data_IF_742654477258
#
_entry.id   IF_742654477258
#
_cell.length_a   1.000
_cell.length_b   1.000
_cell.length_c   1.000
_cell.angle_alpha   90.00
_cell.angle_beta   90.00
_cell.angle_gamma   90.00
#
_symmetry.space_group_name_H-M   'P 1'
#
loop_
_entity.id
_entity.type
_entity.pdbx_description
1 polymer ?
#
# COMPACT_ATOMS: atom_id res chain seq x y z
N UNK A 1 -24.54 -34.26 -20.32
CA UNK A 1 -23.07 -33.63 -20.92
C UNK A 1 -23.22 -32.50 -21.50
N UNK A 2 -22.59 -31.34 -20.65
CA UNK A 2 -21.75 -30.69 -21.26
C UNK A 2 -21.49 -29.73 -19.99
N UNK A 3 -20.19 -29.17 -20.04
CA UNK A 3 -19.26 -29.12 -18.77
C UNK A 3 -19.36 -27.42 -18.69
N UNK A 4 -20.00 -27.02 -17.18
CA UNK A 4 -19.67 -25.11 -16.94
C UNK A 4 -17.98 -25.03 -16.78
N UNK A 5 -17.75 -23.76 -17.22
CA UNK A 5 -16.14 -23.65 -16.81
C UNK A 5 -17.06 -22.23 -15.85
N UNK A 6 -16.90 -22.47 -14.21
CA UNK A 6 -17.08 -21.56 -13.44
C UNK A 6 -15.14 -21.25 -13.43
N UNK A 7 -15.70 -19.77 -12.46
CA UNK A 7 -14.56 -19.06 -12.26
C UNK A 7 -13.32 -18.83 -13.23
N UNK A 8 -13.00 -17.59 -13.45
CA UNK A 8 -12.44 -16.52 -12.30
C UNK A 8 -13.00 -14.81 -11.97
N UNK A 9 -13.94 -14.21 -11.87
CA UNK A 9 -13.57 -12.92 -11.36
C UNK A 9 -15.29 -12.77 -10.03
N UNK A 10 -14.21 -13.31 -8.92
CA UNK A 10 -15.26 -12.99 -7.83
C UNK A 10 -15.54 -11.26 -7.62
N UNK A 11 -16.75 -11.10 -7.49
CA UNK A 11 -17.53 -9.53 -7.20
C UNK A 11 -16.39 -8.55 -6.16
N UNK A 12 -15.97 -8.04 -6.65
CA UNK A 12 -15.41 -7.06 -6.03
C UNK A 12 -16.46 -6.79 -5.05
N UNK A 13 -16.87 -6.16 -3.74
CA UNK A 13 -17.70 -5.30 -2.99
C UNK A 13 -17.95 -3.97 -3.23
N UNK A 14 -18.57 -3.25 -3.42
CA UNK A 14 -18.72 -1.69 -3.31
C UNK A 14 -17.81 -0.86 -2.03
N UNK A 15 -17.14 -0.97 -1.73
CA UNK A 15 -16.70 -0.96 -0.44
C UNK A 15 -15.76 0.49 -0.23
N UNK A 16 -16.41 0.98 -0.54
CA UNK A 16 -15.99 2.98 0.22
C UNK A 16 -14.94 2.96 -1.00
N UNK A 17 -14.91 4.25 -1.78
CA UNK A 17 -14.02 5.31 -1.43
C UNK A 17 -13.80 5.68 -0.43
N UNK A 18 -12.58 5.60 -0.30
CA UNK A 18 -12.26 6.38 1.41
C UNK A 18 -12.96 7.98 1.12
N UNK A 19 -14.30 8.22 1.61
CA UNK A 19 -15.00 9.14 2.11
C UNK A 19 -14.75 9.94 3.21
N UNK A 20 -13.62 10.95 2.51
CA UNK A 20 -12.58 11.94 3.30
C UNK A 20 -11.98 11.22 4.57
N UNK A 21 -10.44 10.99 3.80
CA UNK A 21 -9.34 10.68 4.73
C UNK A 21 -10.13 12.26 5.96
N UNK A 22 -9.93 11.64 7.39
CA UNK A 22 -10.32 12.39 8.29
C UNK A 22 -9.32 12.73 9.11
N UNK A 23 -8.50 13.53 8.48
CA UNK A 23 -7.28 14.20 8.84
C UNK A 23 -8.03 15.20 9.69
N UNK A 24 -8.93 15.36 10.35
CA UNK A 24 -9.92 15.85 11.71
C UNK A 24 -9.48 15.15 12.75
N UNK A 25 -7.79 15.78 13.16
CA UNK A 25 -8.01 15.66 14.75
C UNK A 25 -7.02 15.00 15.46
N UNK A 26 -6.09 14.03 14.65
CA UNK A 26 -4.81 13.42 14.94
C UNK A 26 -3.70 14.74 15.15
N UNK A 27 -3.48 15.55 15.81
CA UNK A 27 -2.49 15.94 16.67
C UNK A 27 -1.74 16.13 17.21
N UNK A 28 -2.20 14.98 17.62
CA UNK A 28 -0.94 13.89 18.15
C UNK A 28 -1.66 12.58 18.73
N UNK A 29 -0.39 11.44 18.50
CA UNK A 29 -0.66 9.67 18.65
C UNK A 29 0.00 9.35 20.29
N UNK A 30 -0.09 8.51 20.47
CA UNK A 30 0.57 8.23 21.75
C UNK A 30 1.31 6.93 21.20
N UNK A 31 2.67 6.36 21.33
CA UNK A 31 3.44 5.19 21.55
C UNK A 31 4.44 5.05 22.60
N UNK A 32 3.75 3.84 22.12
CA UNK A 32 4.54 2.61 23.14
C UNK A 32 5.10 1.43 23.26
N UNK A 33 6.72 1.54 23.50
CA UNK A 33 7.08 0.40 22.84
C UNK A 33 7.80 -0.74 23.85
N UNK A 34 7.72 -1.72 24.05
CA UNK A 34 8.43 -2.52 25.19
C UNK A 34 9.03 -3.81 24.73
N UNK A 35 9.99 -4.15 25.47
CA UNK A 35 10.82 -5.29 24.96
C UNK A 35 10.39 -6.62 25.97
N UNK A 36 9.01 -6.27 26.32
CA UNK A 36 8.67 -7.39 26.70
C UNK A 36 6.56 -7.23 26.76
N UNK A 37 5.41 -7.88 27.40
CA UNK A 37 4.58 -7.57 27.49
C UNK A 37 4.35 -6.66 28.63
N UNK A 38 3.83 -5.29 28.49
CA UNK A 38 3.43 -4.54 29.30
C UNK A 38 2.44 -5.50 30.54
N UNK A 39 2.53 -5.49 31.31
CA UNK A 39 1.82 -5.84 32.37
C UNK A 39 0.03 -5.91 32.39
N UNK A 40 0.04 -4.55 32.09
CA UNK A 40 -1.41 -3.53 31.67
C UNK A 40 -2.07 -4.12 30.39
N UNK A 41 -1.58 -4.66 29.54
CA UNK A 41 -2.45 -4.87 28.15
C UNK A 41 -2.51 -6.06 28.00
N UNK A 42 -3.84 -6.81 27.83
CA UNK A 42 -4.07 -7.86 28.26
C UNK A 42 -4.00 -8.30 26.08
N UNK A 43 -2.98 -9.22 25.74
CA UNK A 43 -3.09 -9.73 24.79
C UNK A 43 -4.45 -10.57 24.47
N UNK A 44 -5.31 -10.28 23.60
CA UNK A 44 -6.50 -10.84 23.22
C UNK A 44 -5.63 -11.87 22.13
N UNK A 45 -4.22 -12.36 21.82
CA UNK A 45 -3.94 -13.55 21.11
C UNK A 45 -3.21 -14.29 22.07
N UNK A 46 -2.74 -14.12 23.62
CA UNK A 46 -2.43 -15.16 24.37
C UNK A 46 -3.30 -16.40 24.10
N UNK A 47 -3.02 -17.24 23.34
CA UNK A 47 -3.42 -18.55 23.47
C UNK A 47 -2.31 -19.51 24.78
N UNK A 48 -2.97 -19.59 25.82
CA UNK A 48 -2.32 -21.27 26.21
C UNK A 48 -2.84 -22.34 25.60
N UNK A 49 -1.91 -23.08 25.05
CA UNK A 49 -2.24 -24.35 24.39
C UNK A 49 -0.79 -25.04 23.83
N UNK A 50 -0.68 -26.05 24.86
CA UNK A 50 0.87 -26.87 24.04
C UNK A 50 -0.64 -27.86 23.42
N UNK A 51 0.18 -28.54 22.46
CA UNK A 51 -0.48 -29.80 22.14
C UNK A 51 0.27 -30.96 22.51
N UNK A 52 -0.37 -32.35 22.91
CA UNK A 52 0.10 -32.93 23.54
C UNK A 52 1.37 -33.87 23.16
N UNK A 53 1.67 -33.86 21.94
CA UNK A 53 3.03 -33.63 21.20
C UNK A 53 3.86 -33.20 21.17
N UNK A 54 4.39 -32.14 21.87
CA UNK A 54 5.32 -31.43 22.45
C UNK A 54 6.02 -30.75 21.37
N UNK A 55 5.46 -30.64 19.98
CA UNK A 55 6.01 -30.01 19.14
C UNK A 55 5.28 -28.22 18.47
N UNK A 56 5.77 -27.45 19.65
CA UNK A 56 4.92 -25.95 18.74
C UNK A 56 5.90 -26.09 17.22
N UNK A 57 4.50 -25.92 16.66
CA UNK A 57 4.69 -25.19 14.87
C UNK A 57 4.93 -23.84 14.99
N UNK A 58 5.90 -23.29 15.39
CA UNK A 58 6.39 -21.93 15.25
C UNK A 58 6.79 -21.92 13.87
N UNK A 59 6.00 -21.18 12.78
CA UNK A 59 6.60 -20.74 11.79
C UNK A 59 7.56 -19.19 12.23
N UNK A 60 8.37 -19.61 12.80
CA UNK A 60 9.48 -18.88 12.70
C UNK A 60 8.75 -17.54 12.86
N UNK A 61 8.11 -16.46 13.47
CA UNK A 61 7.67 -15.34 13.54
C UNK A 61 8.04 -14.50 14.87
N UNK A 62 9.31 -15.45 15.80
CA UNK A 62 10.03 -15.66 16.80
C UNK A 62 11.45 -14.69 16.58
N UNK A 63 11.48 -13.36 16.46
CA UNK A 63 12.80 -12.43 16.03
C UNK A 63 12.61 -10.62 16.97
N UNK A 64 11.56 -10.09 17.20
CA UNK A 64 11.78 -9.10 18.02
C UNK A 64 11.00 -8.99 19.31
N UNK A 65 11.80 -8.68 20.63
CA UNK A 65 11.52 -9.03 21.61
C UNK A 65 10.99 -7.45 21.82
N UNK A 66 11.27 -6.30 20.80
CA UNK A 66 10.48 -5.02 20.88
C UNK A 66 9.04 -5.16 20.01
N UNK A 67 8.33 -4.73 20.70
CA UNK A 67 6.59 -4.38 20.39
C UNK A 67 6.84 -2.76 20.55
N UNK A 68 5.33 -2.42 19.55
CA UNK A 68 5.61 -1.57 19.38
C UNK A 68 3.58 -1.54 19.34
N UNK A 69 3.05 -0.09 20.50
CA UNK A 69 1.98 0.49 19.91
C UNK A 69 1.39 1.48 20.02
N UNK A 70 0.33 1.73 19.43
CA UNK A 70 -0.12 2.97 19.09
C UNK A 70 -1.50 3.45 19.12
N UNK A 71 -1.64 4.14 20.39
CA UNK A 71 -3.06 4.74 21.05
C UNK A 71 -3.51 3.37 21.48
N UNK A 72 -2.55 2.25 22.11
CA UNK A 72 -3.26 1.72 22.71
C UNK A 72 -3.39 0.23 22.29
N UNK A 73 -3.18 0.35 20.77
CA UNK A 73 -3.31 -1.16 19.81
C UNK A 73 -1.57 -1.53 19.54
N UNK A 74 -1.48 -3.02 19.39
CA UNK A 74 -0.61 -3.71 19.03
C UNK A 74 -0.38 -3.25 17.36
N UNK A 75 1.27 -2.55 17.12
CA UNK A 75 1.28 -3.06 16.01
C UNK A 75 1.78 -3.85 15.57
N UNK A 76 1.22 -4.99 14.37
CA UNK A 76 1.56 -6.29 13.73
C UNK A 76 2.51 -6.13 12.72
N UNK A 77 3.57 -6.83 13.13
CA UNK A 77 4.67 -6.28 11.46
C UNK A 77 4.35 -6.59 10.36
N UNK A 78 3.28 -8.17 10.35
CA UNK A 78 2.86 -8.45 8.90
C UNK A 78 2.50 -7.36 7.69
N UNK A 79 1.89 -6.62 7.87
CA UNK A 79 1.39 -5.59 7.22
C UNK A 79 2.73 -4.86 6.89
N UNK A 80 3.54 -3.83 7.48
CA UNK A 80 4.95 -3.83 7.02
C UNK A 80 5.47 -4.25 5.94
N UNK A 81 5.82 -5.63 6.55
CA UNK A 81 6.80 -6.32 6.31
C UNK A 81 6.59 -6.96 4.66
N UNK A 82 4.85 -7.44 4.27
CA UNK A 82 4.54 -6.75 3.32
C UNK A 82 4.66 -5.82 2.34
N UNK A 83 3.90 -4.76 2.22
CA UNK A 83 4.91 -3.24 1.84
C UNK A 83 5.87 -3.46 1.72
N UNK A 84 7.31 -3.15 2.64
CA UNK A 84 8.24 -3.49 2.48
C UNK A 84 9.52 -4.22 3.47
N UNK A 85 10.02 -5.02 2.97
CA UNK A 85 10.63 -5.61 4.08
C UNK A 85 12.21 -5.40 4.21
N UNK A 86 12.28 -4.35 5.11
CA UNK A 86 13.52 -3.95 6.06
C UNK A 86 13.80 -4.33 7.12
N UNK A 87 13.60 -5.29 7.92
CA UNK A 87 13.70 -5.68 9.09
C UNK A 87 12.51 -6.95 9.42
N UNK A 88 13.28 -8.26 8.95
CA UNK A 88 12.07 -9.28 9.34
C UNK A 88 12.36 -9.00 10.53
N UNK A 89 13.27 -9.61 11.28
CA UNK A 89 13.72 -9.45 12.78
C UNK A 89 13.25 -8.58 13.71
N UNK A 90 11.84 -7.89 12.72
CA UNK A 90 10.90 -7.31 13.80
C UNK A 90 11.65 -5.51 13.88
N UNK A 91 10.58 -4.82 15.20
CA UNK A 91 10.84 -3.17 15.38
C UNK A 91 11.79 -3.15 15.96
N UNK A 92 12.62 -1.75 15.64
CA UNK A 92 13.51 -1.17 16.47
C UNK A 92 13.26 0.32 16.01
N UNK A 93 14.26 1.01 17.49
CA UNK A 93 13.92 2.42 17.75
C UNK A 93 15.18 3.29 17.92
N UNK A 94 15.49 4.40 17.84
CA UNK A 94 16.25 5.26 18.67
C UNK A 94 17.72 5.30 17.73
N UNK A 95 17.35 4.82 16.56
CA UNK A 95 18.39 5.04 15.34
C UNK A 95 18.02 5.60 14.18
N UNK A 96 19.27 5.77 13.09
CA UNK A 96 18.11 5.42 11.40
C UNK A 96 18.13 4.50 10.42
N UNK A 97 18.63 3.18 10.98
CA UNK A 97 18.74 2.00 10.21
C UNK A 97 17.46 1.47 10.11
N UNK A 98 17.34 0.09 9.75
CA UNK A 98 16.42 -0.72 8.96
C UNK A 98 15.08 -0.98 10.09
N UNK A 99 15.40 -1.56 11.35
CA UNK A 99 14.29 -1.70 12.09
C UNK A 99 13.38 -0.31 12.60
N UNK A 100 14.00 1.28 12.37
CA UNK A 100 12.83 1.94 12.38
C UNK A 100 12.82 2.47 11.70
N UNK A 101 13.14 1.89 10.37
CA UNK A 101 11.94 1.99 9.10
C UNK A 101 10.48 1.39 9.03
N UNK A 102 11.49 -0.17 9.42
CA UNK A 102 10.24 -1.13 9.85
C UNK A 102 9.38 -0.77 10.53
N UNK A 103 9.45 -0.08 12.05
CA UNK A 103 8.53 0.24 12.94
C UNK A 103 7.62 1.96 12.18
N UNK A 104 8.78 2.76 11.72
CA UNK A 104 7.69 3.81 11.01
C UNK A 104 7.14 3.15 9.80
N UNK A 105 7.46 2.28 8.90
CA UNK A 105 6.47 1.96 7.69
C UNK A 105 4.75 1.34 8.37
N UNK A 106 5.38 0.80 9.80
CA UNK A 106 3.97 0.11 10.20
C UNK A 106 3.41 1.23 11.10
N UNK A 107 3.67 2.38 11.61
CA UNK A 107 3.60 3.66 12.06
C UNK A 107 2.32 3.91 11.01
N UNK A 108 2.68 4.28 9.88
CA UNK A 108 2.32 5.08 8.99
C UNK A 108 1.58 4.34 8.37
N UNK A 109 0.98 2.95 7.85
CA UNK A 109 0.35 2.02 7.60
C UNK A 109 -1.30 2.36 8.36
N UNK A 110 -0.72 2.71 9.41
CA UNK A 110 -2.25 2.90 10.07
C UNK A 110 -2.53 4.11 10.32
N UNK A 111 -1.76 4.88 10.30
CA UNK A 111 -2.03 6.44 10.12
C UNK A 111 -2.80 7.16 8.86
N UNK A 112 -1.82 6.71 7.96
CA UNK A 112 -2.31 7.17 6.35
C UNK A 112 -2.23 6.02 5.13
N UNK A 113 -2.71 5.02 5.90
CA UNK A 113 -2.80 4.18 4.70
C UNK A 113 -1.72 3.63 3.45
N UNK A 114 -1.62 2.60 2.89
CA UNK A 114 -0.67 1.96 2.26
C UNK A 114 0.02 3.09 1.12
N UNK A 115 -0.92 3.61 0.79
CA UNK A 115 -0.05 4.67 -0.43
C UNK A 115 0.56 5.76 0.36
N UNK A 116 0.42 6.65 1.39
CA UNK A 116 0.43 7.49 1.83
C UNK A 116 1.94 7.16 2.68
N UNK A 117 1.74 6.25 3.46
CA UNK A 117 2.65 5.42 4.48
C UNK A 117 4.19 5.59 3.44
N UNK A 118 3.87 4.89 2.49
CA UNK A 118 4.93 4.82 1.00
C UNK A 118 5.93 6.11 0.85
N UNK A 119 5.33 6.84 0.89
CA UNK A 119 5.85 7.88 0.24
C UNK A 119 6.62 8.95 1.66
N UNK A 120 5.84 8.59 2.70
CA UNK A 120 6.18 9.60 4.00
C UNK A 120 6.80 8.75 5.26
N UNK A 121 7.06 7.39 4.77
CA UNK A 121 7.59 7.02 5.96
C UNK A 121 8.48 6.85 6.37
N UNK A 122 9.99 7.19 5.73
CA UNK A 122 11.06 7.76 5.92
C UNK A 122 11.40 8.83 6.74
N UNK A 123 10.92 9.73 6.26
CA UNK A 123 10.76 11.17 6.82
C UNK A 123 10.23 10.90 8.08
N UNK A 124 9.37 10.10 8.70
CA UNK A 124 8.23 9.93 9.58
C UNK A 124 9.63 9.30 10.92
N UNK A 125 10.30 8.37 10.18
CA UNK A 125 11.65 7.92 10.37
C UNK A 125 12.75 8.36 11.06
N UNK A 126 13.27 9.38 10.39
CA UNK A 126 14.16 10.45 11.00
C UNK A 126 13.57 11.25 11.77
N UNK A 127 12.32 11.42 11.78
CA UNK A 127 11.83 12.94 12.04
C UNK A 127 11.35 11.86 13.79
N UNK A 128 10.74 11.30 13.87
CA UNK A 128 10.13 10.69 14.98
C UNK A 128 11.12 9.49 15.84
N UNK A 129 11.03 8.32 15.04
CA UNK A 129 11.36 7.19 15.47
C UNK A 129 13.10 6.99 16.32
N UNK A 130 13.60 7.62 15.02
CA UNK A 130 15.09 7.31 14.80
C UNK A 130 15.84 8.14 16.65
N UNK A 131 14.52 8.92 16.97
CA UNK A 131 15.36 9.92 17.81
C UNK A 131 13.98 9.33 19.67
N UNK A 132 13.74 8.60 19.45
CA UNK A 132 13.19 7.66 20.53
C UNK A 132 14.12 7.25 21.49
N UNK A 133 14.38 6.81 22.81
CA UNK A 133 14.92 5.99 23.80
C UNK A 133 15.33 5.15 23.25
N UNK A 134 16.34 4.74 22.70
CA UNK A 134 17.39 3.50 22.52
C UNK A 134 17.32 2.61 23.53
N UNK A 135 16.95 1.61 22.88
CA UNK A 135 17.38 -0.13 24.09
C UNK A 135 16.56 0.34 25.57
N UNK A 136 15.49 1.00 25.33
CA UNK A 136 14.31 1.56 26.51
C UNK A 136 13.12 1.17 26.17
N UNK A 137 12.24 0.49 27.07
CA UNK A 137 11.03 0.72 26.80
C UNK A 137 10.61 2.44 27.41
N UNK A 138 9.35 2.77 26.41
CA UNK A 138 9.09 4.37 26.63
C UNK A 138 7.68 4.38 26.27
N UNK A 139 6.76 5.55 26.97
CA UNK A 139 5.26 5.69 26.24
C UNK A 139 5.52 7.57 25.76
N UNK A 140 5.60 7.87 24.66
CA UNK A 140 5.68 9.49 24.50
C UNK A 140 4.71 9.48 23.29
N UNK A 141 3.98 10.85 23.36
CA UNK A 141 2.94 11.91 22.59
C UNK A 141 3.93 12.20 21.25
N UNK A 142 4.01 11.41 20.26
CA UNK A 142 4.03 12.45 18.75
C UNK A 142 3.35 13.75 18.51
N UNK A 143 3.44 14.44 18.24
CA UNK A 143 3.18 15.60 17.76
C UNK A 143 3.26 15.37 16.23
N UNK A 144 2.09 15.45 15.52
CA UNK A 144 2.11 15.04 13.60
C UNK A 144 1.48 16.62 13.09
N UNK A 145 1.24 17.51 13.89
CA UNK A 145 0.47 18.97 12.98
C UNK A 145 1.47 19.51 11.99
N UNK A 146 3.07 19.51 12.36
CA UNK A 146 4.13 19.81 11.69
C UNK A 146 4.22 18.99 10.67
N UNK A 147 4.38 17.71 11.50
CA UNK A 147 4.62 16.30 10.09
C UNK A 147 3.68 16.18 8.74
N UNK A 148 2.42 16.17 9.05
CA UNK A 148 1.09 16.58 8.24
C UNK A 148 1.18 17.54 7.41
N UNK A 149 1.42 18.49 7.96
CA UNK A 149 1.11 20.16 6.88
C UNK A 149 2.36 20.22 5.87
N UNK A 150 3.94 19.63 6.25
CA UNK A 150 4.83 19.42 5.85
C UNK A 150 4.91 17.91 4.68
N UNK A 151 4.43 16.94 4.42
CA UNK A 151 5.14 15.75 4.32
C UNK A 151 3.57 14.95 4.25
N UNK A 152 2.45 14.53 4.74
CA UNK A 152 1.48 14.33 4.25
C UNK A 152 0.46 14.75 3.42
N UNK A 153 0.61 16.07 3.34
CA UNK A 153 -0.96 16.96 2.73
C UNK A 153 -0.53 17.03 1.17
N UNK A 154 1.17 17.76 0.91
CA UNK A 154 1.28 17.75 -0.11
C UNK A 154 1.48 15.73 -0.90
N UNK A 155 1.84 15.13 0.07
CA UNK A 155 1.65 14.01 -0.84
C UNK A 155 0.46 13.22 -1.28
N UNK A 156 -0.92 13.74 -0.39
CA UNK A 156 -1.79 13.78 -0.74
C UNK A 156 -2.63 14.18 -1.89
N UNK A 157 -1.99 15.59 -1.70
CA UNK A 157 -3.01 16.37 -2.97
C UNK A 157 -2.34 15.67 -4.04
N UNK A 158 -0.78 15.49 -4.24
CA UNK A 158 -0.74 14.90 -5.71
C UNK A 158 -0.84 13.31 -5.85
N UNK A 159 -1.01 12.91 -5.14
CA UNK A 159 -2.10 11.55 -5.17
C UNK A 159 -3.37 11.71 -6.09
N UNK A 160 -4.04 12.72 -5.27
CA UNK A 160 -5.03 13.01 -6.03
C UNK A 160 -5.45 13.83 -6.99
N UNK A 161 -4.49 14.43 -7.50
CA UNK A 161 -4.29 14.90 -8.71
C UNK A 161 -3.98 14.09 -10.00
N UNK A 162 -2.82 12.63 -9.22
CA UNK A 162 -2.71 11.71 -10.36
C UNK A 162 -3.94 10.78 -10.70
N UNK A 163 -4.39 10.41 -9.57
CA UNK A 163 -5.79 9.80 -9.44
C UNK A 163 -6.68 10.65 -10.85
N UNK A 164 -6.94 11.59 -10.47
CA UNK A 164 -8.35 12.83 -11.17
C UNK A 164 -7.58 13.23 -12.65
N UNK A 165 -6.47 12.65 -12.93
CA UNK A 165 -5.91 12.68 -14.21
C UNK A 165 -6.22 11.24 -15.18
N UNK A 166 -6.03 10.39 -14.44
CA UNK A 166 -5.71 8.74 -14.99
C UNK A 166 -7.45 8.33 -14.93
N UNK A 167 -8.31 8.88 -14.01
CA UNK A 167 -10.21 8.65 -14.16
C UNK A 167 -10.49 9.68 -15.90
N UNK A 168 -9.69 11.03 -15.74
CA UNK A 168 -10.05 11.85 -16.98
C UNK A 168 -9.50 10.94 -18.04
N UNK A 169 -8.31 10.51 -18.52
CA UNK A 169 -8.04 9.51 -19.62
C UNK A 169 -8.93 8.23 -19.90
N UNK A 170 -9.17 7.83 -18.55
CA UNK A 170 -10.17 6.34 -18.53
C UNK A 170 -11.70 7.16 -19.14
N UNK A 171 -12.06 8.11 -19.00
CA UNK A 171 -13.36 8.08 -19.52
C UNK A 171 -13.32 8.99 -20.66
N UNK A 172 -12.08 9.72 -21.33
CA UNK A 172 -12.14 9.69 -22.36
C UNK A 172 -11.80 8.28 -23.59
N UNK A 173 -11.07 7.61 -22.87
CA UNK A 173 -11.04 6.29 -23.77
C UNK A 173 -12.82 5.53 -23.87
N UNK A 174 -13.72 5.65 -22.51
CA UNK A 174 -14.53 5.33 -22.31
C UNK A 174 -15.93 6.18 -24.03
N UNK A 175 -15.62 7.71 -23.54
CA UNK A 175 -16.40 8.23 -24.55
C UNK A 175 -16.30 8.28 -25.78
N UNK A 176 -14.70 7.75 -26.12
CA UNK A 176 -14.54 6.80 -27.67
C UNK A 176 -14.87 5.91 -28.10
N UNK A 177 -15.06 5.23 -26.91
CA UNK A 177 -15.85 3.52 -27.25
C UNK A 177 -17.03 3.73 -27.64
N UNK A 178 -17.97 4.52 -27.07
CA UNK A 178 -19.41 4.83 -27.27
C UNK A 178 -19.85 5.94 -28.44
N UNK A 179 -18.77 6.88 -28.88
CA UNK A 179 -18.71 7.38 -29.90
C UNK A 179 -18.72 6.27 -31.06
N UNK A 180 -18.12 5.25 -30.89
CA UNK A 180 -17.37 4.15 -31.88
C UNK A 180 -19.23 3.94 -32.64
N UNK A 181 -19.25 4.37 -34.36
CA UNK A 181 -20.58 4.19 -34.34
C UNK A 181 -20.87 2.70 -34.53
N UNK A 182 -21.90 2.02 -34.01
CA UNK A 182 -22.56 0.90 -33.88
C UNK A 182 -22.78 0.21 -35.06
N UNK A 183 -21.45 0.01 -36.28
CA UNK A 183 -21.63 -0.46 -37.55
C UNK A 183 -21.02 -1.56 -37.62
N UNK A 184 -21.17 -2.42 -37.22
CA UNK A 184 -21.50 -3.95 -37.52
C UNK A 184 -22.47 -4.35 -38.80
N UNK A 185 -23.52 -2.64 -39.36
CA UNK A 185 -23.56 -3.16 -40.72
C UNK A 185 -23.10 -2.37 -41.97
N UNK A 186 -23.06 -3.09 -42.88
CA UNK A 186 -21.95 -2.42 -43.93
C UNK A 186 -20.50 -2.30 -44.32
N UNK A 187 -19.68 -3.37 -43.55
CA UNK A 187 -18.73 -3.87 -44.37
C UNK A 187 -19.02 -4.63 -45.54
N UNK A 188 -20.16 -3.44 -46.77
CA UNK A 188 -19.60 -3.78 -48.47
C UNK A 188 -18.76 -3.90 -48.43
N UNK A 189 -18.26 -4.24 -48.81
CA UNK A 189 -16.87 -4.63 -49.68
C UNK A 189 -17.09 -3.75 -51.16
N UNK A 190 -16.92 -2.13 -50.54
CA UNK A 190 -16.70 -0.77 -51.75
C UNK A 190 -15.06 -1.53 -51.95
N UNK A 191 -15.06 -1.49 -53.58
CA UNK A 191 -14.47 -2.09 -53.86
C UNK A 191 -13.05 -1.29 -54.15
N UNK A 192 -11.93 -1.26 -53.60
CA UNK A 192 -10.49 -0.87 -53.43
C UNK A 192 -9.89 -1.46 -54.63
N UNK A 193 -10.04 -1.28 -56.18
CA UNK A 193 -9.39 -2.09 -57.22
C UNK A 193 -7.90 -1.92 -56.11
N UNK A 194 -6.80 -3.23 -55.91
CA UNK A 194 -5.68 -3.24 -55.85
C UNK A 194 -5.10 -3.21 -57.32
N UNK A 195 -4.77 -1.80 -57.75
CA UNK A 195 -4.01 -1.67 -58.65
C UNK A 195 -2.35 -2.19 -58.20
N UNK A 196 -2.05 -3.42 -58.42
CA UNK A 196 -0.86 -3.89 -58.38
C UNK A 196 0.36 -3.86 -59.87
N UNK A 197 -0.09 -2.64 -60.26
CA UNK A 197 1.05 -2.67 -61.91
C UNK A 197 1.38 -1.45 -61.37
N UNK A 198 2.05 -0.94 -60.63
CA UNK A 198 3.61 0.20 -60.85
C UNK A 198 4.43 -0.06 -60.33
N UNK A 199 5.28 -1.21 -60.90
CA UNK A 199 6.56 -1.33 -60.73
C UNK A 199 7.77 -2.04 -61.67
N UNK A 200 7.46 -1.99 -63.14
CA UNK A 200 8.35 -1.90 -63.78
C UNK A 200 8.67 -0.64 -65.04
N UNK A 201 10.01 -0.35 -64.44
CA UNK A 201 10.13 0.83 -64.82
C UNK A 201 11.91 0.54 -64.55
N UNK A 202 12.54 0.17 -65.55
CA UNK A 202 13.57 -0.02 -66.48
C UNK A 202 14.87 1.49 -65.75
N UNK A 203 15.91 0.73 -64.97
CA UNK A 203 17.27 1.28 -64.96
C UNK A 203 18.42 0.28 -66.18
N UNK A 204 18.17 0.58 -66.94
CA UNK A 204 19.35 0.29 -68.47
C UNK A 204 19.16 1.90 -69.26
N UNK A 205 19.96 2.41 -69.24
CA UNK A 205 21.08 2.58 -70.68
C UNK A 205 21.83 4.21 -69.89
N UNK A 206 22.81 4.51 -70.43
CA UNK A 206 23.44 5.79 -69.76
C UNK A 206 25.20 6.23 -69.23
#
# INVERSE_FOLDING_TARGET
MQKNARTLWGAMPPERLPETCHLKGQHGVTIYAATREPATVKNPYAVRGADGEGKETWLELQRSENRLWLNGEELNPAASLKTANHSPDGFNWGYSGSGPAQAALAICLELYGVALAQRVYQQFKFMFVARLPQGKDFEDELELTAFNAAQVIPAMEELKQSLLFALDEAKADIEFLEWLPSNTDNFETEGYPLDLSAQTESNEQG
#
